data_IF_184621214310
#
_entry.id   IF_184621214310
#
_cell.length_a   1.000
_cell.length_b   1.000
_cell.length_c   1.000
_cell.angle_alpha   90.00
_cell.angle_beta   90.00
_cell.angle_gamma   90.00
#
_symmetry.space_group_name_H-M   'P 1'
#
loop_
_entity.id
_entity.type
_entity.pdbx_description
1 polymer ?
#
# COMPACT_ATOMS: atom_id res chain seq x y z
N UNK A 1 -17.16 16.41 -3.02
CA UNK A 1 -17.67 16.42 -1.11
C UNK A 1 -17.67 15.53 -0.92
N UNK A 2 -18.59 14.98 0.14
CA UNK A 2 -19.21 13.90 0.67
C UNK A 2 -18.21 14.02 2.18
N UNK A 3 -17.69 12.73 2.97
CA UNK A 3 -17.76 13.16 4.29
C UNK A 3 -15.95 13.14 4.38
N UNK A 4 -15.39 13.75 5.67
CA UNK A 4 -13.69 13.42 5.69
C UNK A 4 -13.32 12.04 5.52
N UNK A 5 -13.84 11.34 5.60
CA UNK A 5 -12.90 9.72 5.41
C UNK A 5 -13.28 9.19 4.48
N UNK A 6 -14.54 10.12 3.53
CA UNK A 6 -14.63 9.50 1.76
C UNK A 6 -13.19 10.42 1.21
N UNK A 7 -12.97 11.76 1.49
CA UNK A 7 -12.05 12.83 1.06
C UNK A 7 -10.50 11.87 1.26
N UNK A 8 -10.27 11.56 2.26
CA UNK A 8 -9.14 10.92 2.57
C UNK A 8 -8.58 9.74 2.39
N UNK A 9 -9.78 8.92 1.52
CA UNK A 9 -9.98 7.67 0.54
C UNK A 9 -9.58 7.88 -0.80
N UNK A 10 -10.16 9.27 -1.31
CA UNK A 10 -10.13 9.82 -2.28
C UNK A 10 -8.71 10.12 -2.58
N UNK A 11 -8.05 10.95 -1.77
CA UNK A 11 -6.34 11.62 -1.72
C UNK A 11 -5.82 10.84 -1.62
N UNK A 12 -5.79 8.98 -1.14
CA UNK A 12 -4.40 7.78 -1.21
C UNK A 12 -5.03 7.29 -2.53
N UNK A 13 -6.52 7.07 -3.08
CA UNK A 13 -6.83 6.86 -3.84
C UNK A 13 -5.17 7.25 -5.25
N UNK A 14 -5.66 8.29 -5.26
CA UNK A 14 -5.25 9.35 -6.20
C UNK A 14 -3.24 9.09 -6.30
N UNK A 15 -2.76 9.21 -5.10
CA UNK A 15 -1.47 9.31 -4.85
C UNK A 15 -1.21 7.85 -4.96
N UNK A 16 -1.89 6.86 -4.77
CA UNK A 16 -1.13 5.35 -4.81
C UNK A 16 -1.17 5.23 -6.59
N UNK A 17 -2.19 5.65 -7.34
CA UNK A 17 -2.01 5.52 -8.99
C UNK A 17 -1.20 6.15 -9.58
N UNK A 18 -0.56 7.19 -9.11
CA UNK A 18 0.80 7.64 -9.08
C UNK A 18 1.88 7.53 -9.17
N UNK A 19 1.45 6.10 -8.17
CA UNK A 19 3.02 5.59 -8.08
C UNK A 19 2.74 3.87 -9.16
N UNK A 20 3.72 4.11 -10.10
CA UNK A 20 3.99 2.77 -10.93
C UNK A 20 4.46 1.47 -10.22
N UNK A 21 3.50 0.97 -9.65
CA UNK A 21 4.05 -0.69 -9.07
C UNK A 21 2.90 -1.95 -9.68
N UNK A 22 3.08 -1.76 -10.89
CA UNK A 22 2.67 -3.20 -11.55
C UNK A 22 3.47 -3.94 -11.45
N UNK A 23 3.58 -5.39 -10.86
CA UNK A 23 4.30 -6.39 -10.85
C UNK A 23 4.92 -6.99 -12.48
N UNK A 24 5.36 -7.60 -12.32
CA UNK A 24 6.18 -8.23 -14.04
C UNK A 24 6.69 -9.71 -13.82
N UNK A 25 5.42 -10.60 -14.29
CA UNK A 25 5.70 -11.90 -14.15
C UNK A 25 6.85 -12.61 -14.54
N UNK A 26 7.74 -12.05 -15.20
CA UNK A 26 8.92 -12.42 -16.32
C UNK A 26 10.17 -12.53 -15.50
N UNK A 27 9.91 -11.42 -14.50
CA UNK A 27 10.69 -11.06 -13.19
C UNK A 27 11.05 -12.01 -12.47
N UNK A 28 12.09 -12.54 -11.59
CA UNK A 28 12.36 -13.91 -10.99
C UNK A 28 12.79 -13.20 -9.51
N UNK A 29 13.22 -12.09 -9.34
CA UNK A 29 13.08 -11.05 -8.25
C UNK A 29 11.83 -10.51 -7.08
N UNK A 30 11.84 -10.53 -5.99
CA UNK A 30 11.08 -10.19 -5.30
C UNK A 30 11.71 -8.21 -4.59
N UNK A 31 10.68 -7.32 -5.09
CA UNK A 31 9.62 -7.05 -5.92
C UNK A 31 10.11 -7.62 -7.61
N UNK A 32 9.29 -7.46 -8.18
CA UNK A 32 9.37 -7.76 -9.58
C UNK A 32 10.09 -6.74 -10.04
N UNK A 33 9.36 -5.23 -9.44
CA UNK A 33 9.51 -3.76 -10.33
C UNK A 33 9.66 -3.13 -9.12
N UNK A 34 10.73 -2.01 -9.44
CA UNK A 34 11.61 -1.23 -8.37
C UNK A 34 9.91 0.29 -7.84
N UNK A 35 9.33 -0.12 -8.44
CA UNK A 35 8.20 0.90 -8.15
C UNK A 35 7.04 0.08 -7.07
N UNK A 36 7.33 -1.15 -6.69
CA UNK A 36 6.72 -1.66 -5.59
C UNK A 36 7.50 -1.11 -4.37
N UNK A 37 8.78 -0.80 -4.36
CA UNK A 37 9.43 -0.24 -3.08
C UNK A 37 8.95 1.06 -3.42
N UNK A 38 8.92 1.72 -4.31
CA UNK A 38 8.38 2.89 -4.05
C UNK A 38 6.85 3.40 -3.07
N UNK A 39 6.27 2.61 -3.86
CA UNK A 39 4.74 2.21 -3.27
C UNK A 39 4.53 1.47 -1.17
N UNK A 40 5.87 0.49 -1.03
CA UNK A 40 6.35 0.15 0.09
C UNK A 40 6.51 1.57 1.18
N UNK A 41 7.46 2.47 0.70
CA UNK A 41 7.88 3.53 1.25
C UNK A 41 6.63 4.70 1.27
N UNK A 42 6.00 4.33 0.27
CA UNK A 42 4.54 6.06 0.49
C UNK A 42 3.69 4.88 1.53
N UNK A 43 3.20 3.49 1.62
CA UNK A 43 2.85 3.08 2.79
C UNK A 43 2.76 3.10 3.92
N UNK A 44 4.61 3.09 4.16
CA UNK A 44 4.97 3.12 5.33
C UNK A 44 5.13 4.50 6.13
N UNK A 45 4.80 5.82 5.15
CA UNK A 45 5.04 6.62 5.89
C UNK A 45 3.15 7.38 6.07
N UNK A 46 2.25 6.62 5.80
CA UNK A 46 0.50 6.83 5.96
C UNK A 46 0.95 6.08 7.16
N UNK A 47 1.15 4.37 8.02
CA UNK A 47 1.23 4.13 8.67
C UNK A 47 1.16 4.74 10.13
N UNK A 48 2.58 5.41 9.45
CA UNK A 48 3.19 6.37 10.72
C UNK A 48 2.61 7.79 10.88
N UNK A 49 2.15 8.32 10.32
CA UNK A 49 1.27 9.31 10.51
C UNK A 49 -0.36 9.17 11.00
N UNK A 50 -0.78 7.31 11.10
CA UNK A 50 -1.94 7.01 11.58
C UNK A 50 -1.83 6.35 12.49
N UNK A 51 -0.54 6.44 13.36
CA UNK A 51 -0.09 6.14 14.36
C UNK A 51 0.34 4.60 14.69
N UNK A 52 0.08 3.89 13.65
CA UNK A 52 0.60 2.70 13.81
C UNK A 52 2.03 2.22 14.59
N UNK A 53 2.72 1.65 14.95
CA UNK A 53 3.60 1.19 15.83
C UNK A 53 4.69 0.31 14.82
N UNK A 54 5.94 -0.24 14.88
CA UNK A 54 6.84 -1.23 14.46
C UNK A 54 6.58 -1.26 12.98
N UNK A 55 6.29 -0.45 12.23
CA UNK A 55 6.47 -0.46 10.85
C UNK A 55 8.00 -0.93 10.26
N UNK A 56 7.63 -1.71 9.31
CA UNK A 56 9.06 -2.31 8.66
C UNK A 56 9.01 -2.12 7.40
N UNK A 57 9.99 -2.10 6.25
CA UNK A 57 9.79 -2.35 5.14
C UNK A 57 11.12 -3.78 4.85
N UNK A 58 11.05 -4.47 4.23
CA UNK A 58 11.67 -5.24 4.30
C UNK A 58 12.07 -5.43 2.64
N UNK A 59 13.10 -6.41 2.62
CA UNK A 59 14.24 -6.26 1.45
C UNK A 59 13.28 -6.64 0.02
N UNK A 60 12.01 -7.48 0.64
CA UNK A 60 11.09 -7.95 -0.41
C UNK A 60 9.85 -6.71 -0.59
N UNK A 61 10.72 -5.50 -0.28
CA UNK A 61 8.84 -4.37 -0.15
C UNK A 61 7.73 -5.32 0.51
N UNK A 62 7.77 -5.73 1.92
CA UNK A 62 6.89 -6.11 1.92
C UNK A 62 7.01 -5.35 3.15
N UNK A 63 5.66 -4.41 3.71
CA UNK A 63 5.32 -3.54 4.48
C UNK A 63 4.35 -4.59 5.91
N UNK A 64 5.18 -4.27 7.24
CA UNK A 64 4.69 -4.55 8.50
C UNK A 64 4.09 -3.47 9.28
N UNK A 65 3.39 -3.65 10.36
CA UNK A 65 2.78 -2.72 11.14
C UNK A 65 1.97 -3.44 12.03
N UNK A 66 1.94 -2.62 13.24
CA UNK A 66 1.54 -3.28 14.19
C UNK A 66 0.52 -2.02 14.35
N UNK A 67 -0.96 -2.08 14.73
CA UNK A 67 -2.35 -1.32 15.86
C UNK A 67 -2.10 -2.17 17.01
N UNK A 68 -1.57 -1.37 17.95
CA UNK A 68 -1.58 -2.07 19.40
C UNK A 68 -3.23 -2.16 19.83
N UNK A 69 -3.33 -2.92 20.42
CA UNK A 69 -4.84 -3.68 21.14
C UNK A 69 -5.11 -2.94 22.43
N UNK A 70 -6.44 -2.42 23.29
CA UNK A 70 -6.93 -2.04 23.99
C UNK A 70 -7.34 -3.20 25.11
N UNK A 71 -7.88 -4.01 24.75
CA UNK A 71 -8.19 -5.14 25.86
C UNK A 71 -7.15 -6.56 25.99
N UNK A 72 -6.48 -6.55 27.47
CA UNK A 72 -5.48 -7.22 27.94
C UNK A 72 -5.94 -9.17 27.60
N UNK A 73 -5.10 -9.97 26.79
CA UNK A 73 -5.37 -11.02 26.37
C UNK A 73 -5.87 -10.89 25.03
N UNK A 74 -6.66 -9.76 24.33
CA UNK A 74 -7.56 -9.99 23.03
C UNK A 74 -6.48 -10.99 22.14
N UNK A 75 -7.56 -11.13 20.81
CA UNK A 75 -6.35 -12.69 20.66
C UNK A 75 -6.05 -11.17 18.81
N UNK A 76 -5.38 -11.54 18.63
CA UNK A 76 -4.49 -10.90 17.26
C UNK A 76 -5.26 -11.30 16.17
N UNK A 77 -5.36 -10.24 15.30
CA UNK A 77 -5.67 -9.82 14.21
C UNK A 77 -4.95 -9.38 12.72
N UNK A 78 -5.08 -10.10 12.12
CA UNK A 78 -3.64 -9.94 10.68
C UNK A 78 -4.99 -9.39 9.93
N UNK A 79 -4.50 -8.09 8.63
CA UNK A 79 -4.92 -7.86 8.02
C UNK A 79 -3.80 -8.08 7.08
N UNK A 80 -4.32 -8.28 5.51
CA UNK A 80 -3.06 -8.67 4.75
C UNK A 80 -3.45 -8.34 3.14
N UNK A 81 -3.15 -7.75 2.51
CA UNK A 81 -3.12 -7.10 0.91
C UNK A 81 -2.17 -7.13 0.07
N UNK A 82 -2.24 -7.36 -0.71
CA UNK A 82 -1.13 -6.92 -1.58
C UNK A 82 -0.80 -5.41 -2.36
N UNK A 83 0.14 -4.76 -2.83
CA UNK A 83 0.63 -3.86 -3.04
C UNK A 83 0.77 -3.63 -4.73
N UNK A 84 0.87 -4.33 -5.58
CA UNK A 84 1.01 -4.33 -7.10
C UNK A 84 0.15 -4.14 -7.26
N UNK A 85 -0.21 -3.54 -8.62
CA UNK A 85 -0.89 -3.66 -9.80
C UNK A 85 -0.77 -4.77 -10.47
N UNK A 86 -1.71 -5.38 -11.38
CA UNK A 86 -1.38 -6.55 -12.15
C UNK A 86 -1.11 -6.44 -13.46
N UNK A 87 -0.22 -7.19 -14.39
CA UNK A 87 0.14 -7.06 -15.68
C UNK A 87 -0.63 -7.97 -16.11
N UNK A 88 -2.02 -7.68 -16.81
CA UNK A 88 -2.46 -8.14 -17.58
C UNK A 88 -2.29 -7.22 -19.22
N UNK A 89 -1.79 -7.09 -19.65
CA UNK A 89 -1.58 -6.33 -20.75
C UNK A 89 -1.93 -5.03 -20.79
N UNK A 90 -2.14 -4.17 -19.82
CA UNK A 90 -2.58 -3.34 -19.84
C UNK A 90 -1.77 -1.97 -19.26
N UNK A 91 -1.65 -0.56 -19.76
CA UNK A 91 -0.66 0.08 -19.34
C UNK A 91 -0.28 0.06 -17.48
N UNK A 92 0.72 0.32 -17.70
CA UNK A 92 1.45 0.29 -15.98
C UNK A 92 0.93 1.83 -15.59
N UNK A 93 1.04 2.73 -16.37
CA UNK A 93 0.95 4.13 -15.85
C UNK A 93 -0.84 4.07 -15.91
N UNK A 94 -1.34 4.72 -14.74
CA UNK A 94 -2.60 4.64 -14.47
C UNK A 94 -3.26 6.20 -14.44
N UNK A 95 -3.85 6.67 -15.21
CA UNK A 95 -4.71 7.93 -15.05
C UNK A 95 -6.02 8.08 -14.58
N UNK A 96 -6.16 8.15 -13.19
CA UNK A 96 -7.53 8.48 -12.86
C UNK A 96 -8.27 9.64 -12.72
N UNK A 97 -9.29 9.67 -12.50
CA UNK A 97 -10.10 10.94 -12.97
C UNK A 97 -11.76 10.60 -11.97
N UNK A 98 -12.30 11.67 -11.30
CA UNK A 98 -13.93 11.60 -10.82
C UNK A 98 -14.52 12.07 -12.10
N UNK A 99 -15.71 11.10 -12.02
CA UNK A 99 -17.15 11.80 -12.30
C UNK A 99 -17.80 12.45 -12.22
#
# INVERSE_FOLDING_TARGET
>A
MGSPLSRQLTHRFFRYLAITSQSDPRVKTLPSTPGQHDMARELAQELAQLGLDDIVIDEFATVTAVKKGNVPGAPRIGFITHIDTVDVGLSPDIHGFVE
#
